data_IF_166579596962
#
_entry.id   IF_166579596962
#
_cell.length_a   1.000
_cell.length_b   1.000
_cell.length_c   1.000
_cell.angle_alpha   90.00
_cell.angle_beta   90.00
_cell.angle_gamma   90.00
#
_symmetry.space_group_name_H-M   'P 1'
#
loop_
_entity.id
_entity.type
_entity.pdbx_description
1 polymer ?
#
# COMPACT_ATOMS: atom_id res chain seq x y z
N UNK A 1 -1.21 48.10 -50.89
CA UNK A 1 -0.05 47.61 -49.80
C UNK A 1 -1.25 47.24 -48.40
N UNK A 2 -1.17 45.89 -48.52
CA UNK A 2 -2.31 45.18 -47.44
C UNK A 2 -1.12 44.87 -46.04
N UNK A 3 -1.21 45.97 -45.52
CA UNK A 3 -0.28 45.41 -43.67
C UNK A 3 -0.44 44.45 -43.26
N UNK A 4 -0.05 43.51 -43.79
CA UNK A 4 0.16 42.03 -42.76
C UNK A 4 1.08 42.22 -41.66
N UNK A 5 -0.10 42.88 -40.66
CA UNK A 5 -0.23 43.16 -39.05
C UNK A 5 -0.25 41.22 -38.51
N UNK A 6 0.61 40.61 -38.56
CA UNK A 6 0.73 39.15 -38.08
C UNK A 6 0.30 39.30 -36.69
N UNK A 7 -1.71 39.10 -36.53
CA UNK A 7 -1.77 39.04 -35.37
C UNK A 7 -1.04 37.82 -34.70
N UNK A 8 0.04 38.02 -33.52
CA UNK A 8 0.52 37.05 -32.56
C UNK A 8 -0.66 36.39 -31.87
N UNK A 9 -1.07 35.59 -32.18
CA UNK A 9 -1.86 34.18 -31.28
C UNK A 9 -1.34 34.27 -30.14
N UNK A 10 -2.30 35.17 -29.01
CA UNK A 10 -2.36 35.21 -27.16
C UNK A 10 -1.75 33.50 -26.99
N UNK A 11 -0.73 33.40 -25.99
CA UNK A 11 -0.81 32.03 -25.24
C UNK A 11 -1.84 30.96 -25.28
N UNK A 12 -3.11 32.03 -24.63
CA UNK A 12 -4.24 30.94 -24.53
C UNK A 12 -4.89 30.09 -25.93
N UNK A 13 -5.08 30.98 -27.19
CA UNK A 13 -5.08 31.03 -28.67
C UNK A 13 -3.71 29.92 -29.15
N UNK A 14 -2.89 29.99 -28.71
CA UNK A 14 -1.63 28.96 -28.84
C UNK A 14 -2.13 27.86 -28.51
N UNK A 15 -2.06 27.69 -26.90
CA UNK A 15 -2.68 26.27 -26.33
C UNK A 15 -3.91 26.11 -26.68
N UNK A 16 -4.98 26.54 -27.14
CA UNK A 16 -6.47 26.37 -27.82
C UNK A 16 -6.29 25.29 -28.88
N UNK A 17 -5.28 25.96 -30.06
CA UNK A 17 -4.90 25.18 -31.35
C UNK A 17 -4.05 23.55 -31.33
N UNK A 18 -3.29 23.56 -29.99
CA UNK A 18 -2.59 22.29 -29.77
C UNK A 18 -3.35 21.13 -29.92
N UNK A 19 -4.74 21.08 -29.20
CA UNK A 19 -5.72 20.15 -29.12
C UNK A 19 -6.59 19.81 -30.18
N UNK A 20 -7.18 18.77 -30.74
CA UNK A 20 -7.95 18.20 -31.79
C UNK A 20 -9.45 18.72 -31.71
N UNK A 21 -9.90 19.39 -32.76
CA UNK A 21 -11.20 20.44 -32.95
C UNK A 21 -12.51 19.81 -32.51
N UNK A 22 -12.15 18.57 -31.09
CA UNK A 22 -13.61 18.22 -30.71
C UNK A 22 -13.40 18.20 -29.60
N UNK A 23 -12.57 18.64 -28.94
CA UNK A 23 -12.58 18.64 -27.54
C UNK A 23 -13.07 19.75 -26.38
N UNK A 24 -14.67 19.65 -26.48
CA UNK A 24 -15.35 20.35 -25.70
C UNK A 24 -14.88 20.60 -24.21
N UNK A 25 -14.42 19.71 -23.41
CA UNK A 25 -14.08 19.45 -22.98
C UNK A 25 -13.24 20.89 -21.91
N UNK A 26 -12.03 21.11 -23.21
CA UNK A 26 -10.97 22.05 -23.36
C UNK A 26 -11.44 23.59 -22.96
N UNK A 27 -12.39 23.91 -23.36
CA UNK A 27 -13.19 25.10 -23.62
C UNK A 27 -13.61 25.35 -22.54
N UNK A 28 -14.25 24.37 -21.53
CA UNK A 28 -14.78 24.56 -20.01
C UNK A 28 -13.46 24.95 -19.35
N UNK A 29 -12.01 24.15 -19.24
CA UNK A 29 -11.01 23.91 -18.66
C UNK A 29 -10.49 25.51 -18.61
N UNK A 30 -10.59 26.29 -20.11
CA UNK A 30 -9.66 27.47 -20.12
C UNK A 30 -10.47 28.47 -19.43
N UNK A 31 -12.05 28.19 -19.72
CA UNK A 31 -12.82 29.44 -18.78
C UNK A 31 -13.05 29.01 -17.47
N UNK A 32 -12.00 28.10 -16.79
CA UNK A 32 -11.72 28.21 -15.41
C UNK A 32 -10.58 28.00 -14.80
N UNK A 33 -9.71 28.18 -15.90
CA UNK A 33 -7.91 28.44 -15.46
C UNK A 33 -7.71 29.83 -16.26
N UNK A 34 -7.31 30.80 -15.58
CA UNK A 34 -6.75 31.56 -16.21
C UNK A 34 -5.79 31.99 -16.77
N UNK A 35 -5.39 31.95 -18.07
CA UNK A 35 -4.10 31.77 -19.04
C UNK A 35 -2.84 33.38 -18.23
N UNK A 36 -1.96 32.78 -17.74
CA UNK A 36 -1.16 34.32 -17.64
C UNK A 36 0.40 33.94 -17.94
N UNK A 37 0.91 34.48 -19.07
CA UNK A 37 2.52 34.77 -19.52
C UNK A 37 3.15 35.24 -18.39
N UNK A 38 4.24 34.57 -17.80
CA UNK A 38 4.72 35.47 -16.95
C UNK A 38 6.51 34.20 -16.61
N UNK A 39 7.08 35.18 -16.22
CA UNK A 39 8.28 34.43 -15.51
C UNK A 39 8.72 34.65 -14.40
N UNK A 40 8.44 34.81 -13.63
CA UNK A 40 7.84 34.13 -12.29
C UNK A 40 8.13 32.37 -12.11
N UNK A 41 7.50 31.80 -13.15
CA UNK A 41 8.02 30.67 -12.75
C UNK A 41 8.90 29.71 -14.41
N UNK A 42 9.45 28.90 -13.90
CA UNK A 42 10.86 28.26 -14.82
C UNK A 42 10.06 27.72 -16.33
N UNK A 43 9.17 27.31 -16.05
CA UNK A 43 8.53 26.48 -17.00
C UNK A 43 7.30 26.69 -17.38
N UNK A 44 6.09 26.39 -16.86
CA UNK A 44 4.68 26.19 -16.52
C UNK A 44 4.42 25.92 -15.07
N UNK A 45 3.05 26.21 -14.57
CA UNK A 45 2.63 26.02 -13.36
C UNK A 45 1.56 26.22 -13.34
N UNK A 46 0.57 25.23 -12.87
CA UNK A 46 -1.01 25.38 -12.49
C UNK A 46 -1.00 25.90 -10.95
N UNK A 47 -1.60 27.14 -10.66
CA UNK A 47 -1.90 27.85 -9.09
C UNK A 47 -3.22 26.79 -8.56
N UNK A 48 -3.09 26.50 -7.71
CA UNK A 48 -4.10 25.25 -6.79
C UNK A 48 -5.23 26.36 -5.85
N UNK A 49 -5.78 27.40 -6.36
CA UNK A 49 -6.65 28.38 -5.11
C UNK A 49 -7.88 28.34 -5.96
N UNK A 50 -8.74 29.06 -5.18
CA UNK A 50 -10.17 29.61 -5.91
C UNK A 50 -10.55 29.65 -7.17
N UNK A 51 -9.87 30.42 -7.43
CA UNK A 51 -9.84 30.94 -9.06
C UNK A 51 -8.36 30.45 -9.65
N UNK A 52 -8.11 29.27 -10.02
CA UNK A 52 -6.85 28.60 -10.66
C UNK A 52 -6.47 29.73 -11.68
N UNK A 53 -5.51 29.51 -11.76
CA UNK A 53 -3.98 29.86 -12.95
C UNK A 53 -3.42 29.37 -13.83
N UNK A 54 -3.15 28.84 -14.82
CA UNK A 54 -2.06 28.64 -15.81
C UNK A 54 -0.87 29.08 -15.90
N UNK A 55 0.00 29.71 -15.27
CA UNK A 55 1.52 30.10 -15.40
C UNK A 55 2.23 29.80 -16.06
N UNK A 56 2.43 30.30 -17.44
CA UNK A 56 3.23 29.85 -18.56
C UNK A 56 4.56 30.78 -19.26
N UNK A 57 6.00 30.37 -19.23
CA UNK A 57 7.05 31.36 -19.39
C UNK A 57 6.71 30.85 -20.73
N UNK A 58 6.64 32.61 -21.04
CA UNK A 58 6.91 32.34 -22.92
C UNK A 58 8.22 32.39 -23.10
N UNK A 59 8.92 32.77 -22.68
CA UNK A 59 10.75 32.62 -22.54
C UNK A 59 10.81 30.93 -23.09
N UNK A 60 10.95 30.02 -22.46
CA UNK A 60 10.37 28.75 -22.05
C UNK A 60 9.87 28.21 -23.54
N UNK A 61 8.60 28.73 -23.52
CA UNK A 61 7.82 27.89 -24.98
C UNK A 61 8.68 28.15 -26.17
N UNK A 62 8.85 28.85 -25.94
CA UNK A 62 10.07 30.14 -27.65
C UNK A 62 11.17 28.96 -27.59
N UNK A 63 11.68 28.62 -26.56
CA UNK A 63 12.92 27.63 -26.78
C UNK A 63 12.49 26.16 -26.76
N UNK A 64 11.61 25.86 -26.09
CA UNK A 64 11.59 24.30 -25.96
C UNK A 64 10.05 23.68 -26.36
N UNK A 65 9.11 24.78 -26.30
CA UNK A 65 7.75 24.18 -26.81
C UNK A 65 7.53 25.54 -28.47
N UNK A 66 8.12 25.41 -29.48
CA UNK A 66 7.42 26.52 -29.92
C UNK A 66 6.86 26.20 -30.91
N UNK A 67 6.01 24.42 -31.11
CA UNK A 67 5.12 24.00 -32.02
C UNK A 67 4.03 23.80 -31.46
N UNK A 68 2.51 23.64 -31.70
CA UNK A 68 1.57 23.22 -31.29
C UNK A 68 1.79 21.53 -30.00
N UNK A 69 1.98 20.69 -30.82
CA UNK A 69 2.23 19.60 -30.48
C UNK A 69 3.26 19.53 -29.00
N UNK A 70 4.55 20.60 -29.12
CA UNK A 70 5.28 20.55 -27.71
C UNK A 70 4.77 21.23 -26.94
N UNK A 71 4.15 22.14 -27.06
CA UNK A 71 2.88 23.02 -26.00
C UNK A 71 2.19 21.91 -25.69
N UNK A 72 1.57 21.70 -26.39
CA UNK A 72 0.94 20.19 -25.73
C UNK A 72 1.11 19.44 -24.82
N UNK A 73 2.53 19.22 -24.85
CA UNK A 73 3.38 18.37 -24.20
C UNK A 73 3.57 18.96 -22.97
N UNK A 74 3.78 20.45 -22.72
CA UNK A 74 3.96 21.20 -21.74
C UNK A 74 2.75 21.46 -20.72
N UNK A 75 1.36 21.62 -21.27
CA UNK A 75 0.20 22.11 -20.77
C UNK A 75 -0.43 20.39 -20.46
N UNK A 76 -0.23 19.62 -20.59
CA UNK A 76 -0.65 18.07 -20.61
C UNK A 76 0.25 17.49 -19.37
N UNK A 77 1.66 18.16 -19.41
CA UNK A 77 2.28 17.72 -17.79
C UNK A 77 2.11 18.66 -17.03
N UNK A 78 1.74 19.46 -16.88
CA UNK A 78 1.02 20.25 -15.82
C UNK A 78 -0.42 19.99 -15.41
N UNK A 79 -0.96 19.69 -16.06
CA UNK A 79 -2.34 19.40 -16.18
C UNK A 79 -2.47 18.21 -15.55
N UNK A 80 -1.63 17.28 -15.75
CA UNK A 80 -0.97 15.82 -15.36
C UNK A 80 -0.64 16.21 -13.83
N UNK A 81 0.52 16.98 -13.03
CA UNK A 81 0.62 17.60 -11.94
C UNK A 81 -0.32 18.06 -11.31
N UNK A 82 -1.73 18.28 -11.50
CA UNK A 82 -2.35 18.52 -10.89
C UNK A 82 -2.99 17.53 -10.28
N UNK A 83 -3.76 16.64 -11.54
CA UNK A 83 -4.04 14.93 -11.48
C UNK A 83 -3.91 14.14 -9.92
N UNK A 84 -2.13 14.08 -10.98
CA UNK A 84 -1.18 13.26 -9.79
C UNK A 84 -1.43 13.55 -8.07
N UNK A 85 -0.74 14.94 -8.20
CA UNK A 85 -0.55 15.53 -6.77
C UNK A 85 -1.75 15.34 -6.01
N UNK A 86 -3.03 14.49 -6.23
CA UNK A 86 -3.62 14.32 -5.45
C UNK A 86 -3.61 13.37 -4.60
N UNK A 87 -2.20 12.33 -5.22
CA UNK A 87 -1.80 11.08 -4.42
C UNK A 87 -1.25 11.60 -2.92
N UNK A 88 -1.81 11.73 -1.87
CA UNK A 88 -1.22 12.09 -0.73
C UNK A 88 0.33 10.88 -0.53
N UNK A 89 1.15 10.73 -1.44
CA UNK A 89 2.36 9.54 -0.83
C UNK A 89 3.56 10.13 0.27
N UNK A 90 3.20 11.71 0.53
CA UNK A 90 4.01 11.88 1.29
C UNK A 90 3.84 13.49 2.01
N UNK A 91 3.94 13.66 3.29
CA UNK A 91 3.87 14.76 4.57
C UNK A 91 4.73 15.81 3.71
N UNK A 92 5.68 15.26 3.45
CA UNK A 92 7.29 16.13 2.58
C UNK A 92 7.71 15.87 1.23
N UNK A 93 7.60 16.57 0.05
CA UNK A 93 7.74 15.97 -1.54
C UNK A 93 9.40 16.04 -1.10
N UNK A 94 10.11 14.95 -1.44
CA UNK A 94 11.28 14.91 -1.55
C UNK A 94 12.09 15.60 -3.14
N UNK A 95 12.86 15.59 -3.56
CA UNK A 95 13.56 16.30 -4.80
C UNK A 95 13.59 15.15 -5.08
N UNK A 96 13.69 13.48 -5.07
CA UNK A 96 13.58 12.12 -5.39
C UNK A 96 12.20 12.17 -5.66
N UNK A 97 11.07 12.75 -4.79
CA UNK A 97 9.70 12.12 -5.56
C UNK A 97 9.75 13.06 -6.26
N UNK A 98 9.82 14.32 -6.49
CA UNK A 98 9.50 15.07 -8.07
C UNK A 98 10.02 14.62 -9.18
N UNK A 99 11.48 14.11 -9.37
CA UNK A 99 11.74 13.63 -10.18
C UNK A 99 11.27 12.08 -10.89
N UNK A 100 10.85 11.72 -9.74
CA UNK A 100 9.58 10.29 -9.71
C UNK A 100 8.35 10.47 -10.73
N UNK A 101 7.57 12.02 -9.92
CA UNK A 101 6.36 11.84 -10.55
C UNK A 101 6.66 12.65 -11.77
N UNK A 102 7.66 13.35 -12.35
CA UNK A 102 7.79 13.92 -13.92
C UNK A 102 8.78 12.54 -14.68
N UNK A 103 9.02 11.76 -14.17
CA UNK A 103 9.39 10.63 -14.81
C UNK A 103 7.92 9.81 -15.54
N UNK A 104 7.04 9.71 -14.45
CA UNK A 104 6.17 8.99 -14.28
C UNK A 104 4.92 9.95 -15.68
N UNK A 105 4.73 11.22 -15.14
CA UNK A 105 4.07 11.94 -16.33
C UNK A 105 4.45 11.89 -17.90
N UNK A 106 5.77 12.23 -17.79
CA UNK A 106 6.59 12.22 -19.10
C UNK A 106 6.36 11.07 -20.20
N UNK A 107 6.59 9.87 -19.25
CA UNK A 107 6.54 8.63 -20.00
C UNK A 107 4.89 8.06 -20.33
N UNK A 108 3.72 8.67 -19.39
CA UNK A 108 2.57 8.80 -19.67
C UNK A 108 2.11 9.89 -21.12
N UNK A 109 2.45 10.35 -21.19
CA UNK A 109 2.34 11.69 -22.16
C UNK A 109 3.11 11.16 -23.23
N UNK A 110 4.06 11.10 -23.75
CA UNK A 110 5.02 9.58 -24.81
C UNK A 110 3.91 8.33 -25.11
N UNK A 111 3.31 7.77 -23.77
CA UNK A 111 2.62 6.75 -24.88
C UNK A 111 1.07 7.15 -25.18
N UNK A 112 0.72 8.69 -24.62
CA UNK A 112 -0.43 8.89 -24.86
C UNK A 112 -1.17 9.60 -26.99
N UNK A 113 0.82 10.42 -26.71
CA UNK A 113 1.50 11.00 -27.56
C UNK A 113 2.39 10.97 -28.06
N UNK A 114 2.73 9.33 -29.31
CA UNK A 114 3.81 8.81 -29.62
C UNK A 114 4.58 9.65 -30.73
N UNK A 115 3.76 10.16 -31.34
CA UNK A 115 4.30 10.71 -32.52
C UNK A 115 5.67 11.71 -31.84
N UNK A 116 6.74 11.38 -33.15
CA UNK A 116 8.22 12.15 -32.97
C UNK A 116 7.78 13.81 -32.95
N UNK A 117 6.93 14.24 -33.52
CA UNK A 117 6.84 16.09 -32.89
C UNK A 117 6.45 16.21 -31.82
N UNK A 118 5.67 15.37 -30.88
CA UNK A 118 4.73 15.24 -29.18
C UNK A 118 5.99 14.86 -28.46
N UNK A 119 6.67 13.21 -28.50
CA UNK A 119 7.86 12.91 -27.84
C UNK A 119 9.29 13.86 -27.80
N UNK A 120 9.67 14.76 -29.33
CA UNK A 120 10.44 15.77 -29.39
C UNK A 120 10.65 16.60 -28.20
N UNK A 121 9.52 17.08 -27.24
CA UNK A 121 9.39 17.60 -26.09
C UNK A 121 10.64 17.20 -25.28
N UNK A 122 10.68 16.06 -25.17
CA UNK A 122 11.18 15.73 -24.10
C UNK A 122 12.88 15.37 -24.31
N UNK A 123 13.31 14.85 -25.38
CA UNK A 123 13.93 14.29 -25.81
C UNK A 123 14.65 15.90 -26.51
N UNK A 124 14.08 16.47 -27.07
CA UNK A 124 14.91 17.88 -26.66
C UNK A 124 14.99 18.66 -25.76
N UNK A 125 14.63 18.83 -24.26
CA UNK A 125 15.24 19.36 -23.29
C UNK A 125 15.84 18.62 -22.18
N UNK A 126 15.51 17.36 -22.47
CA UNK A 126 16.47 16.34 -21.11
C UNK A 126 17.39 15.54 -22.10
N UNK A 127 19.02 15.58 -21.56
CA UNK A 127 20.02 14.88 -22.23
C UNK A 127 19.95 13.77 -21.59
N UNK A 128 20.33 12.46 -23.07
CA UNK A 128 20.35 11.59 -23.13
C UNK A 128 21.64 10.69 -21.89
N UNK A 129 22.78 11.53 -21.61
CA UNK A 129 23.94 11.11 -21.38
C UNK A 129 24.56 11.80 -20.10
N UNK A 130 23.23 12.60 -19.22
CA UNK A 130 23.22 12.92 -17.90
C UNK A 130 22.09 11.95 -16.98
N UNK A 131 22.64 11.74 -16.01
CA UNK A 131 21.98 11.14 -14.84
C UNK A 131 21.83 11.90 -13.99
N UNK A 132 20.91 11.83 -13.51
CA UNK A 132 19.26 11.33 -13.89
C UNK A 132 18.32 11.39 -14.76
N UNK A 133 18.96 12.78 -15.47
CA UNK A 133 17.66 13.19 -16.42
C UNK A 133 17.86 12.47 -17.46
N UNK A 134 18.25 11.85 -17.92
CA UNK A 134 18.16 10.52 -18.90
C UNK A 134 16.91 9.40 -18.85
N UNK A 135 16.17 9.64 -17.79
CA UNK A 135 15.10 9.17 -17.53
C UNK A 135 14.06 10.02 -17.67
N UNK A 136 14.05 10.93 -18.26
CA UNK A 136 12.79 12.02 -18.09
C UNK A 136 12.41 12.11 -19.44
N UNK A 137 13.10 11.42 -20.54
CA UNK A 137 13.01 11.45 -21.65
C UNK A 137 12.69 9.75 -21.65
N UNK A 138 12.12 9.23 -23.63
CA UNK A 138 12.28 7.98 -24.16
C UNK A 138 13.46 8.04 -24.86
N UNK A 139 13.81 7.31 -25.27
CA UNK A 139 14.99 6.85 -26.09
C UNK A 139 15.01 7.31 -27.38
N UNK A 140 15.93 8.10 -28.05
CA UNK A 140 15.74 9.08 -29.55
C UNK A 140 14.96 7.59 -30.21
N UNK A 141 13.95 8.45 -30.95
CA UNK A 141 13.32 7.82 -32.25
C UNK A 141 12.05 6.31 -31.76
N UNK A 142 12.05 6.49 -30.29
CA UNK A 142 11.08 5.23 -29.53
C UNK A 142 9.42 5.50 -30.05
N UNK A 143 9.02 4.59 -30.11
CA UNK A 143 7.11 4.24 -30.00
C UNK A 143 7.30 3.53 -29.46
N UNK A 144 5.96 3.41 -29.17
CA UNK A 144 5.38 2.55 -27.95
C UNK A 144 5.49 0.58 -28.65
N UNK A 145 6.01 -0.18 -27.57
CA UNK A 145 6.65 -1.25 -27.92
C UNK A 145 7.59 -1.77 -28.86
N UNK A 146 8.18 -0.52 -29.10
CA UNK A 146 10.05 -0.99 -29.94
C UNK A 146 11.02 -0.92 -28.64
N UNK A 147 12.00 -1.96 -29.15
CA UNK A 147 12.84 -2.31 -28.38
C UNK A 147 13.75 -1.13 -28.87
N UNK A 148 14.64 0.13 -28.24
CA UNK A 148 15.33 0.68 -28.77
C UNK A 148 16.43 0.59 -27.27
N UNK A 149 17.83 1.01 -27.78
CA UNK A 149 19.48 1.22 -26.93
C UNK A 149 18.68 1.99 -25.73
N UNK A 150 19.43 1.76 -24.54
CA UNK A 150 19.24 2.51 -22.98
C UNK A 150 19.81 3.93 -23.44
N UNK A 151 19.60 5.03 -22.59
CA UNK A 151 20.14 6.19 -23.07
C UNK A 151 22.15 5.81 -22.11
N UNK A 152 23.16 5.96 -22.97
CA UNK A 152 24.34 6.22 -22.38
C UNK A 152 24.57 6.01 -21.02
N UNK A 153 23.83 6.98 -20.28
CA UNK A 153 24.12 7.71 -18.75
C UNK A 153 23.36 6.53 -18.31
N UNK A 154 22.61 5.21 -18.77
CA UNK A 154 22.56 4.08 -18.20
C UNK A 154 23.04 2.87 -17.96
N UNK A 155 23.44 2.88 -18.94
CA UNK A 155 24.46 1.77 -19.37
C UNK A 155 26.11 1.79 -18.40
N UNK A 156 26.46 1.96 -17.29
CA UNK A 156 26.95 2.03 -16.05
C UNK A 156 26.25 0.76 -15.47
N UNK A 157 27.35 -0.48 -15.05
CA UNK A 157 27.10 -1.39 -14.79
C UNK A 157 26.47 -0.95 -13.09
N UNK A 158 26.61 -0.13 -12.44
CA UNK A 158 26.15 0.79 -11.20
C UNK A 158 24.54 0.60 -11.27
N UNK A 159 24.41 0.79 -12.58
CA UNK A 159 22.31 1.58 -12.83
C UNK A 159 21.78 0.07 -13.81
N UNK A 160 22.30 -1.21 -13.28
CA UNK A 160 21.90 -2.60 -13.90
C UNK A 160 20.59 -2.63 -13.56
N UNK A 161 19.50 -2.17 -12.52
CA UNK A 161 18.77 -2.56 -11.88
C UNK A 161 17.67 -1.26 -12.31
N UNK A 162 18.52 -0.19 -12.67
CA UNK A 162 17.44 0.68 -13.40
C UNK A 162 17.49 0.67 -14.76
N UNK A 163 17.71 -0.13 -15.25
CA UNK A 163 17.89 -0.09 -17.13
C UNK A 163 15.80 -1.48 -16.97
N UNK A 164 16.30 -2.30 -16.12
CA UNK A 164 14.85 -2.92 -16.09
C UNK A 164 13.61 -1.70 -15.90
N UNK A 165 13.83 -0.64 -15.35
CA UNK A 165 13.07 -0.12 -14.87
C UNK A 165 12.75 0.89 -16.20
N UNK A 166 13.73 1.22 -16.28
CA UNK A 166 13.07 2.92 -17.55
C UNK A 166 12.98 1.94 -19.09
N UNK A 167 13.35 0.64 -19.35
CA UNK A 167 12.63 -0.51 -19.89
C UNK A 167 11.01 -0.43 -19.70
N UNK A 168 11.09 -0.46 -18.47
CA UNK A 168 9.17 -0.54 -18.16
C UNK A 168 8.48 0.72 -18.16
N UNK A 169 9.06 1.64 -17.68
CA UNK A 169 8.54 3.27 -18.08
C UNK A 169 8.55 3.43 -18.94
N UNK A 170 9.15 3.35 -19.95
CA UNK A 170 8.87 3.26 -21.50
C UNK A 170 7.95 2.18 -22.70
N UNK A 171 7.67 1.47 -21.73
CA UNK A 171 7.04 0.58 -22.39
C UNK A 171 5.27 0.90 -22.82
N UNK A 172 4.81 -0.67 -23.55
CA UNK A 172 3.67 -0.31 -23.60
C UNK A 172 2.32 -0.04 -22.55
N UNK A 173 2.91 -0.64 -21.06
CA UNK A 173 1.90 -0.84 -20.10
C UNK A 173 2.47 0.06 -18.76
N UNK A 174 4.03 0.67 -18.88
CA UNK A 174 4.60 1.61 -17.92
C UNK A 174 5.19 0.95 -16.68
N UNK A 175 6.10 1.97 -15.86
CA UNK A 175 6.12 1.39 -14.76
C UNK A 175 5.22 2.01 -13.75
N UNK A 176 5.65 1.15 -12.08
CA UNK A 176 4.50 2.30 -11.30
C UNK A 176 5.70 2.92 -10.64
N UNK A 177 5.17 3.82 -10.04
CA UNK A 177 5.58 4.91 -9.49
C UNK A 177 6.44 4.70 -7.69
N UNK A 178 6.34 3.42 -7.21
CA UNK A 178 6.82 2.55 -6.32
C UNK A 178 8.14 1.89 -6.74
N UNK A 179 7.54 1.35 -8.14
CA UNK A 179 8.95 0.47 -8.77
C UNK A 179 10.02 1.24 -9.24
N UNK A 180 9.73 2.81 -9.46
CA UNK A 180 10.51 3.64 -10.15
C UNK A 180 11.17 4.25 -8.70
N UNK A 181 10.62 4.54 -7.46
CA UNK A 181 10.75 5.44 -6.04
C UNK A 181 11.86 3.89 -5.47
N UNK A 182 11.69 3.21 -5.36
CA UNK A 182 12.42 2.28 -4.85
C UNK A 182 13.76 1.80 -5.57
N UNK A 183 13.85 2.14 -6.99
CA UNK A 183 14.95 2.19 -7.49
C UNK A 183 15.85 3.16 -8.01
N UNK A 184 15.48 4.59 -7.53
CA UNK A 184 15.90 5.78 -7.78
C UNK A 184 16.27 6.26 -6.19
N UNK A 185 15.69 6.02 -5.11
CA UNK A 185 15.99 6.34 -3.80
C UNK A 185 17.57 6.04 -3.60
N UNK A 186 18.03 4.76 -3.85
CA UNK A 186 18.96 4.13 -3.66
C UNK A 186 20.37 4.57 -4.16
N UNK A 187 20.09 5.27 -5.70
CA UNK A 187 21.11 5.58 -6.48
C UNK A 187 21.31 7.31 -7.01
N UNK A 188 20.14 8.07 -6.71
CA UNK A 188 20.00 9.33 -6.51
C UNK A 188 20.05 9.74 -5.40
N UNK A 189 21.00 11.00 -4.86
CA UNK A 189 20.41 11.07 -3.62
C UNK A 189 19.63 12.65 -4.03
N UNK A 190 19.59 13.36 -3.37
CA UNK A 190 18.79 14.69 -3.13
C UNK A 190 19.23 15.73 -4.14
N UNK A 191 20.42 16.28 -3.44
CA UNK A 191 21.11 17.19 -4.63
C UNK A 191 21.53 16.35 -5.85
N UNK A 192 21.44 15.56 -6.09
CA UNK A 192 21.42 15.16 -7.36
C UNK A 192 20.27 15.48 -8.04
N UNK A 193 19.08 15.09 -7.36
CA UNK A 193 17.64 15.00 -8.30
C UNK A 193 17.48 17.00 -7.73
N UNK A 194 18.12 17.39 -7.30
CA UNK A 194 17.53 18.85 -7.04
C UNK A 194 18.48 19.62 -8.47
N UNK A 195 19.37 18.87 -8.83
CA UNK A 195 20.35 19.46 -9.62
C UNK A 195 19.40 19.29 -11.24
N UNK A 196 18.19 18.43 -11.25
CA UNK A 196 17.63 18.40 -12.62
C UNK A 196 16.52 19.02 -12.44
N UNK A 197 16.70 19.90 -13.99
CA UNK A 197 15.50 21.29 -14.49
C UNK A 197 14.45 20.24 -14.60
N UNK A 198 13.45 20.59 -13.56
CA UNK A 198 12.15 19.55 -13.67
C UNK A 198 11.07 20.52 -14.88
N UNK A 199 9.91 20.27 -15.05
CA UNK A 199 9.16 20.17 -15.48
C UNK A 199 7.91 20.77 -14.74
N UNK A 200 7.38 22.29 -14.54
CA UNK A 200 6.54 22.53 -13.32
C UNK A 200 7.01 23.15 -12.48
N UNK A 201 5.85 24.09 -11.51
CA UNK A 201 6.49 24.45 -10.10
C UNK A 201 6.80 23.89 -8.79
N UNK A 202 7.84 23.28 -8.95
CA UNK A 202 8.64 22.32 -7.64
C UNK A 202 9.25 22.97 -6.45
N UNK A 203 8.68 24.60 -6.01
CA UNK A 203 9.66 25.27 -5.75
C UNK A 203 9.15 25.49 -3.99
N UNK A 204 7.56 25.08 -4.35
CA UNK A 204 6.92 24.72 -2.10
C UNK A 204 6.32 25.61 -2.49
N UNK A 205 4.91 24.98 -0.87
CA UNK A 205 3.89 25.45 -0.69
C UNK A 205 2.77 26.03 -1.04
N UNK A 206 2.76 26.88 -2.56
CA UNK A 206 1.20 27.43 -3.04
C UNK A 206 1.52 26.73 -4.66
N UNK A 207 2.20 25.52 -5.08
CA UNK A 207 1.87 24.91 -6.65
C UNK A 207 1.13 23.97 -6.34
N UNK A 208 1.26 22.94 -7.91
CA UNK A 208 0.36 21.85 -7.61
C UNK A 208 1.16 20.59 -7.38
N UNK A 209 1.99 20.88 -6.35
CA UNK A 209 2.60 19.79 -5.84
C UNK A 209 2.70 20.11 -4.52
N UNK A 210 1.75 21.00 -4.22
CA UNK A 210 1.87 21.29 -2.73
C UNK A 210 0.07 20.22 -2.21
N UNK A 211 0.43 19.39 -1.42
CA UNK A 211 -0.75 18.15 -1.29
C UNK A 211 -1.48 18.73 -0.89
N UNK A 212 -3.21 17.95 -1.09
CA UNK A 212 -4.32 18.15 -0.12
C UNK A 212 -4.97 19.21 -1.22
N UNK A 213 -4.92 19.08 -2.37
CA UNK A 213 -5.65 19.58 -3.45
C UNK A 213 -7.14 19.09 -3.56
N UNK A 214 -7.50 18.26 -2.79
CA UNK A 214 -9.05 18.24 -3.13
C UNK A 214 -9.95 18.82 -1.76
N UNK A 215 -8.78 19.62 -0.70
CA UNK A 215 -9.51 20.20 0.09
C UNK A 215 -8.73 21.72 -0.43
N UNK A 216 -8.20 22.35 -1.06
CA UNK A 216 -7.94 23.94 -1.27
C UNK A 216 -8.70 23.85 -2.48
N UNK A 217 -9.18 23.26 -3.45
CA UNK A 217 -9.66 23.78 -4.87
C UNK A 217 -10.49 22.73 -5.61
N UNK A 218 -10.99 22.01 -4.86
CA UNK A 218 -12.43 20.95 -5.18
C UNK A 218 -12.90 21.04 -6.17
N UNK A 219 -13.59 22.39 -6.95
CA UNK A 219 -14.05 22.44 -8.16
C UNK A 219 -13.10 22.36 -9.40
N UNK A 220 -11.38 23.01 -9.75
CA UNK A 220 -10.42 22.35 -10.00
C UNK A 220 -10.03 20.94 -10.67
N UNK A 221 -10.35 20.63 -9.31
CA UNK A 221 -9.95 18.74 -9.11
C UNK A 221 -11.44 18.42 -10.01
N UNK A 222 -12.17 18.76 -9.93
CA UNK A 222 -13.29 17.45 -10.28
C UNK A 222 -13.28 17.77 -12.02
N UNK A 223 -13.30 19.27 -12.26
CA UNK A 223 -13.20 19.90 -14.04
C UNK A 223 -12.11 18.97 -14.72
N UNK A 224 -11.01 19.60 -14.04
CA UNK A 224 -9.40 18.76 -14.77
C UNK A 224 -10.00 16.96 -15.21
N UNK A 225 -10.44 16.69 -13.72
CA UNK A 225 -10.59 15.05 -13.85
C UNK A 225 -11.34 14.75 -14.97
N UNK A 226 -12.54 15.79 -15.46
CA UNK A 226 -13.95 15.18 -16.06
C UNK A 226 -13.08 15.50 -17.54
N UNK A 227 -12.20 16.39 -17.57
CA UNK A 227 -11.72 16.60 -18.62
C UNK A 227 -11.01 15.56 -19.37
N UNK A 228 -10.25 15.52 -18.51
CA UNK A 228 -8.78 14.35 -18.78
C UNK A 228 -9.19 13.16 -19.15
N UNK A 229 -10.40 12.51 -18.20
CA UNK A 229 -11.36 11.39 -18.61
C UNK A 229 -11.82 10.93 -20.29
N UNK A 230 -11.74 12.02 -21.14
CA UNK A 230 -12.13 12.15 -21.99
C UNK A 230 -11.26 12.19 -23.79
N UNK A 231 -10.07 12.60 -22.68
CA UNK A 231 -8.83 12.51 -23.60
C UNK A 231 -8.31 11.25 -24.34
N UNK A 232 -7.90 10.96 -25.34
CA UNK A 232 -7.21 9.68 -26.10
C UNK A 232 -6.51 9.25 -24.68
N UNK A 233 -6.79 8.03 -24.22
CA UNK A 233 -6.35 6.99 -23.38
C UNK A 233 -5.24 6.03 -24.19
N UNK A 234 -3.98 6.01 -23.38
CA UNK A 234 -3.31 5.05 -24.32
C UNK A 234 -3.87 3.68 -24.87
N UNK A 235 -3.32 2.92 -26.07
CA UNK A 235 -3.67 2.60 -26.72
C UNK A 235 -4.51 0.80 -26.41
N UNK A 236 -3.80 0.82 -25.18
CA UNK A 236 -4.85 -0.31 -23.76
C UNK A 236 -5.41 0.46 -22.91
N UNK A 237 -6.36 0.79 -23.06
CA UNK A 237 -7.26 1.53 -21.97
C UNK A 237 -7.83 0.16 -21.34
N UNK A 238 -7.06 -0.26 -19.98
CA UNK A 238 -7.52 -1.26 -19.20
C UNK A 238 -8.77 -0.74 -18.18
N UNK A 239 -9.62 -1.14 -18.90
CA UNK A 239 -11.25 -0.78 -18.73
C UNK A 239 -11.19 -0.64 -17.00
N UNK A 240 -11.37 0.08 -16.28
CA UNK A 240 -11.90 1.10 -14.75
C UNK A 240 -10.97 1.92 -15.00
N UNK A 241 -9.96 2.78 -15.67
CA UNK A 241 -9.16 3.13 -15.11
C UNK A 241 -9.43 5.09 -15.24
N UNK A 242 -9.81 5.53 -14.48
CA UNK A 242 -10.08 7.28 -14.60
C UNK A 242 -8.29 7.69 -13.82
N UNK A 243 -8.45 8.51 -14.58
CA UNK A 243 -6.92 9.20 -14.10
C UNK A 243 -6.60 9.18 -12.50
N UNK A 244 -7.64 9.42 -11.68
CA UNK A 244 -8.08 9.33 -10.40
C UNK A 244 -7.84 8.37 -9.13
N UNK A 245 -7.78 7.25 -10.34
CA UNK A 245 -6.89 5.49 -9.90
C UNK A 245 -5.78 5.31 -9.76
N UNK A 246 -5.23 6.35 -10.04
CA UNK A 246 -3.72 5.86 -9.04
C UNK A 246 -3.56 5.78 -7.88
N UNK A 247 -4.38 5.36 -7.22
CA UNK A 247 -4.94 4.24 -6.41
C UNK A 247 -4.90 3.21 -6.93
N UNK A 248 -4.32 2.48 -7.62
CA UNK A 248 -4.48 1.07 -7.58
C UNK A 248 -4.76 0.05 -6.88
N UNK A 249 -6.30 0.30 -6.95
CA UNK A 249 -7.16 -1.54 -6.70
C UNK A 249 -6.26 -2.48 -7.27
N UNK A 250 -5.26 -2.44 -7.28
CA UNK A 250 -4.93 -3.85 -7.68
C UNK A 250 -5.49 -4.96 -7.77
N UNK A 251 -6.58 -5.30 -8.73
CA UNK A 251 -6.35 -7.15 -8.56
C UNK A 251 -5.60 -7.51 -8.82
N UNK A 252 -4.54 -7.39 -7.90
CA UNK A 252 -3.77 -8.62 -7.30
C UNK A 252 -4.71 -10.13 -7.98
N UNK A 253 -4.35 -10.79 -8.26
CA UNK A 253 -4.87 -12.58 -7.83
C UNK A 253 -4.46 -12.23 -6.55
N UNK A 254 -5.12 -12.32 -5.39
CA UNK A 254 -4.53 -11.91 -4.13
C UNK A 254 -4.27 -13.72 -4.28
N UNK A 255 -2.30 -13.35 -4.41
CA UNK A 255 -1.89 -14.91 -3.43
C UNK A 255 -2.49 -14.80 -2.31
N UNK A 256 -3.37 -15.50 -1.44
CA UNK A 256 -4.13 -15.72 -0.42
C UNK A 256 -2.29 -16.31 0.01
N UNK A 257 -1.62 -15.05 0.30
CA UNK A 257 -0.76 -15.11 1.51
C UNK A 257 -1.04 -15.48 3.04
N UNK A 258 -0.93 -16.62 3.17
CA UNK A 258 -1.87 -17.15 4.38
C UNK A 258 -1.67 -16.41 5.45
N UNK A 259 -2.23 -15.48 5.75
CA UNK A 259 -1.99 -14.71 6.75
C UNK A 259 -1.48 -15.50 8.06
N UNK A 260 -0.69 -14.92 8.96
CA UNK A 260 -0.49 -15.75 10.50
C UNK A 260 -2.12 -16.21 10.82
N UNK A 261 -3.03 -15.76 10.78
CA UNK A 261 -4.24 -15.63 11.98
C UNK A 261 -4.76 -16.81 10.79
N UNK A 262 -5.02 -17.01 9.30
CA UNK A 262 -5.23 -17.69 8.74
C UNK A 262 -3.68 -19.31 9.07
N UNK A 263 -3.09 -19.10 9.12
CA UNK A 263 -2.11 -20.20 9.44
C UNK A 263 -2.37 -20.65 10.74
N UNK A 264 -2.90 -20.16 11.87
CA UNK A 264 -3.03 -20.34 13.52
C UNK A 264 -4.31 -21.11 13.41
N UNK A 265 -5.33 -20.36 12.63
CA UNK A 265 -6.44 -20.70 12.83
C UNK A 265 -6.95 -22.58 11.84
N UNK A 266 -5.85 -22.82 10.76
CA UNK A 266 -6.23 -23.65 10.12
C UNK A 266 -4.68 -25.21 10.87
N UNK A 267 -3.87 -24.78 11.28
CA UNK A 267 -3.28 -25.39 13.04
C UNK A 267 -4.13 -25.86 13.94
N UNK A 268 -4.77 -25.02 14.05
CA UNK A 268 -5.88 -24.81 15.43
C UNK A 268 -7.30 -26.05 14.85
N UNK A 269 -7.26 -26.03 13.76
CA UNK A 269 -8.38 -26.98 13.02
C UNK A 269 -7.73 -28.60 12.71
N UNK A 270 -6.51 -28.38 12.56
CA UNK A 270 -6.20 -29.67 12.17
C UNK A 270 -5.12 -30.52 13.40
N UNK A 271 -5.08 -29.41 14.47
CA UNK A 271 -5.07 -30.17 15.86
C UNK A 271 -6.07 -30.47 16.60
N UNK A 272 -7.60 -30.09 16.41
CA UNK A 272 -8.58 -29.94 17.05
C UNK A 272 -9.64 -31.32 15.87
N UNK A 273 -8.86 -32.08 15.20
CA UNK A 273 -9.34 -33.07 14.31
C UNK A 273 -10.25 -32.80 12.89
N UNK A 274 -10.00 -31.80 12.49
CA UNK A 274 -10.88 -31.42 11.26
C UNK A 274 -9.92 -31.32 10.23
N UNK A 275 -9.65 -32.33 9.16
CA UNK A 275 -8.88 -32.63 8.45
C UNK A 275 -9.44 -32.09 6.86
N UNK A 276 -8.55 -31.81 6.12
CA UNK A 276 -8.99 -31.62 4.43
C UNK A 276 -9.66 -32.91 3.58
N UNK A 277 -10.72 -32.59 3.44
CA UNK A 277 -11.51 -33.58 2.66
C UNK A 277 -13.41 -33.92 2.75
N UNK A 278 -13.06 -33.76 4.21
CA UNK A 278 -14.86 -34.03 4.58
C UNK A 278 -15.37 -32.58 4.40
N UNK A 279 -16.37 -32.78 3.35
CA UNK A 279 -17.62 -31.63 3.25
C UNK A 279 -18.44 -31.32 4.03
N UNK A 280 -18.54 -31.87 5.31
CA UNK A 280 -19.33 -32.18 6.52
C UNK A 280 -18.92 -31.92 7.11
N UNK A 281 -18.04 -30.75 8.06
CA UNK A 281 -17.78 -30.54 9.47
C UNK A 281 -18.11 -29.27 9.81
N UNK A 282 -19.49 -28.72 9.43
CA UNK A 282 -20.14 -27.89 10.12
C UNK A 282 -21.78 -27.83 10.58
N UNK A 283 -21.90 -27.98 12.00
CA UNK A 283 -22.66 -28.05 12.89
C UNK A 283 -24.19 -26.69 12.18
N UNK A 284 -25.13 -27.11 12.22
CA UNK A 284 -26.35 -26.03 12.09
C UNK A 284 -26.59 -25.94 13.27
N UNK A 285 -26.57 -25.26 14.02
CA UNK A 285 -27.30 -24.83 15.30
C UNK A 285 -28.28 -23.83 15.24
N UNK A 286 -29.20 -24.09 16.11
CA UNK A 286 -30.08 -22.25 16.20
C UNK A 286 -29.39 -21.42 16.77
N UNK A 287 -28.97 -20.79 16.52
CA UNK A 287 -28.85 -19.49 17.59
C UNK A 287 -29.57 -18.48 17.49
N UNK A 288 -29.65 -17.92 18.07
CA UNK A 288 -30.75 -16.79 18.74
C UNK A 288 -29.98 -15.50 18.08
N UNK A 289 -30.13 -14.64 17.65
CA UNK A 289 -29.77 -13.73 17.11
C UNK A 289 -30.43 -12.22 16.66
N UNK A 290 -30.04 -11.58 17.67
CA UNK A 290 -30.51 -9.67 17.52
C UNK A 290 -31.10 -9.33 17.13
N UNK A 291 -32.06 -8.91 15.77
CA UNK A 291 -32.36 -8.17 14.92
C UNK A 291 -33.14 -7.22 14.92
N UNK A 292 -32.86 -6.03 13.98
CA UNK A 292 -33.71 -4.86 14.21
C UNK A 292 -35.16 -5.17 13.56
N UNK A 293 -35.95 -5.39 14.37
CA UNK A 293 -37.78 -5.78 13.77
C UNK A 293 -38.85 -4.87 13.46
N UNK A 294 -39.74 -4.96 13.08
CA UNK A 294 -41.00 -3.88 12.71
C UNK A 294 -41.99 -4.40 13.76
N UNK A 295 -41.57 -5.31 14.61
CA UNK A 295 -42.34 -5.53 15.55
C UNK A 295 -42.23 -5.05 16.50
N UNK A 296 -43.61 -4.56 17.37
CA UNK A 296 -43.22 -3.69 18.51
C UNK A 296 -42.66 -4.68 19.55
N UNK A 297 -41.39 -4.12 20.42
CA UNK A 297 -40.72 -5.43 20.98
C UNK A 297 -40.53 -4.26 22.48
N UNK A 298 -40.35 -4.71 23.40
CA UNK A 298 -40.34 -3.67 25.02
C UNK A 298 -38.51 -4.26 24.79
N UNK A 299 -37.77 -3.29 24.24
CA UNK A 299 -36.40 -2.62 24.53
C UNK A 299 -35.59 -1.26 24.62
N UNK A 300 -35.14 -1.02 25.54
CA UNK A 300 -34.42 -0.04 26.21
C UNK A 300 -34.50 1.34 25.20
N UNK A 301 -33.48 1.08 24.05
CA UNK A 301 -33.15 1.80 22.88
C UNK A 301 -34.88 2.69 22.62
N UNK A 302 -35.87 1.96 22.38
CA UNK A 302 -37.42 2.36 22.01
C UNK A 302 -37.82 2.98 23.13
N UNK A 303 -37.46 2.50 24.17
CA UNK A 303 -38.13 3.10 25.61
C UNK A 303 -37.87 4.60 25.55
N UNK A 304 -36.11 5.01 25.47
CA UNK A 304 -35.23 6.09 25.51
C UNK A 304 -36.39 6.87 24.46
N UNK A 305 -36.44 6.64 23.03
CA UNK A 305 -36.56 7.26 21.85
C UNK A 305 -38.25 7.72 22.23
N UNK A 306 -38.99 6.99 22.63
CA UNK A 306 -40.14 7.40 22.82
C UNK A 306 -40.33 8.50 23.65
N UNK A 307 -39.45 8.34 25.20
CA UNK A 307 -39.16 9.30 25.97
C UNK A 307 -38.24 10.59 25.10
N UNK A 308 -38.05 10.83 24.45
CA UNK A 308 -37.45 11.85 23.61
C UNK A 308 -38.85 12.23 22.66
N UNK A 309 -39.50 12.09 22.32
CA UNK A 309 -40.91 11.85 21.84
C UNK A 309 -40.47 11.79 19.90
N UNK A 310 -39.81 10.27 19.94
CA UNK A 310 -39.90 9.91 18.50
C UNK A 310 -40.50 8.69 18.62
N UNK A 311 -40.93 8.15 17.22
CA UNK A 311 -41.78 7.00 17.18
C UNK A 311 -40.62 6.03 16.57
N UNK A 312 -40.27 5.08 17.03
CA UNK A 312 -39.22 4.25 16.88
C UNK A 312 -39.81 3.05 16.00
N UNK A 313 -39.39 2.70 14.63
CA UNK A 313 -40.43 2.15 13.52
C UNK A 313 -40.24 1.03 13.79
N UNK A 314 -38.47 0.39 13.75
CA UNK A 314 -37.54 -0.94 14.13
C UNK A 314 -36.99 -0.65 16.00
N UNK A 315 -37.70 -2.27 16.07
CA UNK A 315 -37.40 -2.85 17.58
C UNK A 315 -36.50 -3.38 17.53
N UNK A 316 -35.91 -4.42 19.04
CA UNK A 316 -34.71 -5.11 18.69
C UNK A 316 -35.87 -6.75 19.42
N UNK A 317 -35.79 -7.33 17.91
CA UNK A 317 -36.26 -8.47 18.29
C UNK A 317 -35.36 -9.90 17.89
N UNK A 318 -35.87 -11.06 18.52
CA UNK A 318 -34.73 -11.97 18.19
C UNK A 318 -35.08 -12.97 16.72
N UNK A 319 -34.38 -13.51 16.32
CA UNK A 319 -34.60 -14.37 15.26
C UNK A 319 -33.80 -16.05 15.00
N UNK A 320 -34.19 -16.84 15.35
CA UNK A 320 -33.73 -18.25 15.54
C UNK A 320 -32.89 -18.71 13.82
N UNK A 321 -31.70 -18.14 13.81
CA UNK A 321 -30.76 -18.53 12.70
C UNK A 321 -30.02 -19.43 13.07
N UNK A 322 -29.97 -20.34 11.59
CA UNK A 322 -28.76 -21.82 11.49
C UNK A 322 -27.66 -21.32 11.71
N UNK A 323 -26.89 -20.72 12.94
CA UNK A 323 -25.94 -20.31 12.66
C UNK A 323 -24.46 -21.99 12.47
N UNK A 324 -23.95 -21.72 11.70
CA UNK A 324 -22.98 -22.56 11.25
C UNK A 324 -21.78 -22.68 12.49
N UNK A 325 -21.27 -23.54 13.33
CA UNK A 325 -20.48 -23.99 14.51
C UNK A 325 -19.25 -24.50 13.70
N UNK A 326 -18.51 -24.85 14.64
CA UNK A 326 -16.83 -25.54 14.72
C UNK A 326 -17.94 -26.67 15.32
N UNK A 327 -17.51 -28.06 14.75
CA UNK A 327 -17.41 -29.45 14.59
C UNK A 327 -16.14 -29.76 15.27
N UNK A 328 -14.99 -29.23 14.93
CA UNK A 328 -13.91 -30.07 16.35
C UNK A 328 -13.94 -29.68 17.66
N UNK A 329 -13.07 -31.00 17.86
CA UNK A 329 -12.45 -30.38 19.77
C UNK A 329 -11.96 -29.31 19.68
N UNK A 330 -11.86 -28.53 21.07
CA UNK A 330 -11.59 -27.47 21.38
C UNK A 330 -10.07 -27.47 21.68
N UNK A 331 -9.36 -26.61 21.22
CA UNK A 331 -7.77 -26.97 21.84
C UNK A 331 -7.37 -26.29 22.69
N UNK A 332 -6.44 -26.56 23.71
CA UNK A 332 -5.64 -25.96 24.86
C UNK A 332 -4.43 -24.95 24.19
N UNK A 333 -4.71 -23.58 24.18
CA UNK A 333 -3.26 -23.05 23.81
C UNK A 333 -2.78 -22.46 25.03
N UNK A 334 -1.29 -23.04 24.66
CA UNK A 334 0.01 -22.56 25.42
C UNK A 334 0.62 -21.47 24.28
N UNK A 335 0.77 -20.36 25.41
CA UNK A 335 1.12 -18.59 24.86
C UNK A 335 1.98 -18.50 25.14
N UNK A 336 3.63 -18.36 24.93
CA UNK A 336 4.86 -18.27 25.36
C UNK A 336 4.84 -16.47 26.00
N UNK A 337 5.39 -15.93 27.13
CA UNK A 337 5.33 -14.70 27.24
C UNK A 337 6.53 -14.76 27.72
N UNK A 338 7.74 -15.30 27.88
CA UNK A 338 8.93 -15.11 28.01
C UNK A 338 9.65 -14.09 27.29
N UNK A 339 10.92 -13.59 27.89
CA UNK A 339 11.83 -12.31 27.29
C UNK A 339 11.79 -12.29 25.82
N UNK A 340 11.87 -13.27 25.53
CA UNK A 340 12.60 -13.88 23.85
C UNK A 340 11.12 -13.76 22.73
N UNK A 341 9.90 -13.46 23.24
CA UNK A 341 8.58 -12.82 22.29
C UNK A 341 8.40 -11.82 22.59
N UNK A 342 8.99 -10.63 23.53
CA UNK A 342 9.01 -8.90 23.09
C UNK A 342 7.76 -8.85 22.94
N UNK A 343 8.09 -8.03 21.98
CA UNK A 343 6.94 -6.81 21.63
C UNK A 343 5.77 -7.51 20.46
N UNK A 344 5.74 -9.11 20.23
CA UNK A 344 5.08 -10.14 19.48
C UNK A 344 3.92 -10.34 20.14
N UNK A 345 4.13 -9.94 21.66
CA UNK A 345 2.84 -10.59 22.72
C UNK A 345 1.31 -9.66 22.37
N UNK A 346 1.47 -8.54 21.95
CA UNK A 346 0.20 -7.92 21.45
C UNK A 346 -0.30 -8.82 20.49
N UNK A 347 0.47 -8.57 18.96
CA UNK A 347 0.06 -9.56 18.06
C UNK A 347 -0.27 -11.00 18.04
N UNK A 348 0.08 -11.42 19.09
CA UNK A 348 -0.18 -12.95 19.43
C UNK A 348 -1.63 -12.92 19.86
N UNK A 349 -2.19 -12.22 21.03
CA UNK A 349 -2.75 -12.16 21.78
C UNK A 349 -4.11 -11.67 20.81
N UNK A 350 -3.61 -10.72 19.70
CA UNK A 350 -5.24 -10.39 19.10
C UNK A 350 -5.33 -11.59 18.05
N UNK A 351 -4.42 -12.65 17.64
CA UNK A 351 -4.68 -13.94 16.59
C UNK A 351 -5.21 -14.72 18.01
N UNK A 352 -5.04 -14.95 19.02
CA UNK A 352 -5.41 -15.93 19.95
C UNK A 352 -6.83 -15.43 19.93
N UNK A 353 -7.29 -14.42 20.18
CA UNK A 353 -8.65 -13.95 20.56
C UNK A 353 -9.65 -13.92 19.04
N UNK A 354 -8.85 -13.95 17.59
CA UNK A 354 -9.69 -13.97 16.79
C UNK A 354 -9.70 -15.60 16.26
N UNK A 355 -9.44 -16.65 16.98
CA UNK A 355 -9.46 -18.19 16.89
C UNK A 355 -10.15 -18.57 18.06
N UNK A 356 -10.98 -17.71 18.91
CA UNK A 356 -11.47 -18.17 19.82
C UNK A 356 -13.00 -19.15 19.74
N UNK A 357 -13.25 -19.51 19.02
CA UNK A 357 -13.92 -20.36 18.70
C UNK A 357 -13.62 -21.74 18.68
N UNK A 358 -12.36 -21.75 18.59
CA UNK A 358 -11.80 -23.76 17.99
C UNK A 358 -10.62 -23.85 19.65
N UNK A 359 -10.55 -22.51 20.86
CA UNK A 359 -10.02 -22.41 21.71
C UNK A 359 -10.44 -23.22 23.11
N UNK A 360 -9.97 -23.74 23.14
CA UNK A 360 -10.56 -24.00 24.64
C UNK A 360 -10.83 -22.38 25.89
N UNK A 361 -11.69 -22.73 26.70
CA UNK A 361 -12.10 -21.02 27.27
C UNK A 361 -10.78 -20.42 28.23
N UNK A 362 -10.19 -21.60 28.87
CA UNK A 362 -8.79 -21.12 29.51
C UNK A 362 -7.49 -21.15 28.56
N UNK A 363 -6.78 -20.21 28.73
CA UNK A 363 -5.84 -19.84 27.59
C UNK A 363 -4.42 -19.79 28.67
N UNK A 364 -3.70 -20.85 28.59
CA UNK A 364 -2.02 -21.02 29.57
C UNK A 364 -1.42 -20.14 29.08
N UNK A 365 -0.95 -18.61 29.61
CA UNK A 365 0.15 -18.04 29.62
C UNK A 365 1.53 -19.25 30.04
N UNK A 366 2.54 -19.30 29.54
CA UNK A 366 4.08 -19.63 30.14
C UNK A 366 5.31 -18.84 30.07
N UNK A 367 6.04 -18.99 30.94
CA UNK A 367 7.39 -18.62 31.14
C UNK A 367 8.29 -19.78 31.29
N UNK A 368 8.25 -19.52 32.71
CA UNK A 368 9.07 -20.97 33.75
C UNK A 368 8.31 -21.40 34.73
N UNK A 369 6.32 -20.80 34.57
CA UNK A 369 5.22 -21.34 34.81
C UNK A 369 4.64 -21.03 33.90
N UNK A 370 3.79 -21.90 34.14
CA UNK A 370 1.91 -21.69 33.89
C UNK A 370 0.81 -20.46 34.46
N UNK A 371 0.09 -19.83 33.64
CA UNK A 371 -0.95 -18.77 34.31
C UNK A 371 -1.89 -18.96 33.12
N UNK A 372 -3.23 -19.16 33.98
CA UNK A 372 -4.31 -19.16 33.19
C UNK A 372 -4.81 -17.64 33.33
N UNK A 373 -5.20 -17.93 31.97
CA UNK A 373 -6.15 -16.27 32.02
C UNK A 373 -7.34 -16.59 30.99
N UNK A 374 -8.71 -15.16 30.93
CA UNK A 374 -9.81 -15.93 30.24
C UNK A 374 -9.72 -14.51 29.13
N UNK A 375 -10.35 -15.27 28.35
CA UNK A 375 -10.49 -14.54 26.61
C UNK A 375 -10.69 -12.85 27.27
N UNK A 376 -11.18 -12.49 28.87
CA UNK A 376 -11.62 -11.29 28.65
C UNK A 376 -10.72 -9.94 29.27
N UNK A 377 -9.75 -11.28 30.08
CA UNK A 377 -8.12 -10.84 30.81
C UNK A 377 -6.98 -10.62 29.19
N UNK A 378 -7.35 -11.91 28.36
CA UNK A 378 -6.40 -11.23 27.22
C UNK A 378 -6.58 -10.24 26.39
N UNK A 379 -8.14 -9.85 26.53
CA UNK A 379 -8.54 -8.74 25.69
C UNK A 379 -7.97 -7.57 26.36
N UNK A 380 -7.76 -7.42 28.12
CA UNK A 380 -7.30 -6.67 28.61
C UNK A 380 -5.85 -6.57 28.38
N UNK A 381 -5.35 -7.27 27.98
CA UNK A 381 -3.81 -7.75 27.78
C UNK A 381 -3.54 -7.78 29.04
N UNK A 382 -3.65 -8.74 30.27
CA UNK A 382 -3.17 -9.04 31.07
C UNK A 382 -2.27 -9.99 30.74
N UNK A 383 -1.12 -9.70 31.00
CA UNK A 383 0.19 -10.74 30.92
C UNK A 383 0.64 -10.99 32.18
N UNK A 384 0.67 -12.40 32.30
CA UNK A 384 1.78 -13.06 33.87
C UNK A 384 2.78 -13.78 33.47
N UNK A 385 4.07 -13.24 33.71
CA UNK A 385 5.20 -13.75 32.80
C UNK A 385 6.41 -13.53 34.44
N UNK A 386 7.18 -14.60 34.57
CA UNK A 386 8.60 -14.32 34.90
C UNK A 386 10.00 -14.18 34.23
N UNK A 387 9.11 -13.82 32.84
CA UNK A 387 10.64 -13.42 31.55
C UNK A 387 11.28 -14.28 31.35
N UNK A 388 11.39 -15.85 31.81
CA UNK A 388 12.14 -17.20 31.44
C UNK A 388 11.23 -17.58 30.38
N UNK A 389 12.02 -19.42 30.33
CA UNK A 389 11.07 -19.96 29.40
C UNK A 389 11.62 -21.71 30.18
N UNK A 390 10.63 -22.34 29.67
CA UNK A 390 10.86 -23.82 30.85
C UNK A 390 9.57 -24.64 30.40
N UNK A 391 9.92 -25.65 29.32
CA UNK A 391 8.85 -26.38 28.57
C UNK A 391 8.10 -27.76 29.81
N UNK A 392 8.86 -28.27 31.01
CA UNK A 392 8.38 -28.54 31.91
C UNK A 392 7.29 -28.23 32.49
N UNK A 393 6.60 -26.89 32.56
CA UNK A 393 5.93 -26.20 33.54
C UNK A 393 4.61 -26.61 32.62
N UNK A 394 4.46 -26.53 31.17
CA UNK A 394 3.95 -26.78 30.06
C UNK A 394 3.66 -27.95 30.33
N UNK A 395 4.55 -28.67 30.28
CA UNK A 395 4.33 -30.50 30.36
C UNK A 395 3.64 -30.87 31.64
N UNK A 396 3.97 -30.50 33.23
CA UNK A 396 3.41 -31.08 34.25
C UNK A 396 2.01 -30.15 34.25
N UNK A 397 1.62 -28.93 33.61
CA UNK A 397 0.56 -28.60 33.60
C UNK A 397 -0.62 -29.48 32.32
N UNK A 398 -0.51 -29.63 31.67
CA UNK A 398 -1.07 -31.08 30.51
C UNK A 398 -1.17 -32.22 31.28
N UNK A 399 -0.53 -32.76 31.94
CA UNK A 399 -0.38 -33.84 32.86
C UNK A 399 -1.51 -33.86 33.52
N UNK A 400 -1.48 -32.53 34.82
CA UNK A 400 -2.26 -32.66 35.86
C UNK A 400 -3.92 -32.19 35.00
N UNK A 401 -4.07 -31.70 33.92
CA UNK A 401 -5.18 -31.33 33.21
C UNK A 401 -6.01 -32.19 32.12
N UNK A 402 -4.90 -33.31 31.78
CA UNK A 402 -5.18 -34.46 30.94
C UNK A 402 -5.36 -33.73 29.87
N UNK A 403 -4.60 -32.67 29.39
CA UNK A 403 -4.57 -32.24 28.28
C UNK A 403 -4.51 -32.89 26.97
N UNK A 404 -5.44 -33.33 26.23
CA UNK A 404 -5.05 -34.13 24.78
C UNK A 404 -5.10 -33.28 23.61
N UNK A 405 -5.12 -32.14 23.45
CA UNK A 405 -4.91 -31.52 22.18
C UNK A 405 -4.45 -30.50 23.04
N UNK A 406 -3.31 -29.62 22.37
CA UNK A 406 -2.48 -28.30 22.43
C UNK A 406 -2.31 -27.79 21.12
N UNK A 407 -1.54 -26.46 21.50
CA UNK A 407 -1.28 -25.51 20.42
C UNK A 407 -0.32 -25.13 20.98
N UNK A 408 1.12 -24.67 20.92
CA UNK A 408 2.13 -24.16 21.60
C UNK A 408 2.29 -23.05 20.78
N UNK A 409 2.35 -21.87 21.05
CA UNK A 409 2.70 -20.58 20.58
C UNK A 409 4.36 -20.22 21.18
N UNK A 410 5.11 -20.41 20.50
CA UNK A 410 6.75 -20.13 21.12
C UNK A 410 7.92 -19.86 19.83
N UNK A 411 9.15 -18.86 20.50
CA UNK A 411 9.93 -19.05 19.31
C UNK A 411 10.79 -20.40 19.37
N UNK A 412 10.62 -21.67 20.25
CA UNK A 412 10.67 -22.88 19.81
C UNK A 412 12.16 -22.44 21.44
N UNK A 413 13.02 -21.89 21.82
CA UNK A 413 13.81 -22.35 22.50
C UNK A 413 13.25 -22.55 24.30
N UNK A 414 12.35 -23.48 24.19
CA UNK A 414 12.12 -23.84 25.48
C UNK A 414 12.53 -24.86 26.48
N UNK A 415 13.50 -25.32 26.29
CA UNK A 415 14.69 -26.34 26.97
C UNK A 415 14.23 -27.94 26.16
N UNK A 416 15.19 -28.65 26.47
CA UNK A 416 14.64 -29.95 25.82
C UNK A 416 14.11 -30.85 26.68
N UNK A 417 13.00 -31.23 26.41
CA UNK A 417 11.74 -32.04 27.81
C UNK A 417 12.82 -33.14 28.09
N UNK A 418 12.83 -33.31 29.44
CA UNK A 418 12.83 -34.70 30.11
C UNK A 418 11.74 -35.78 29.33
N UNK A 419 12.67 -37.37 29.80
CA UNK A 419 11.77 -38.16 29.91
C UNK A 419 10.12 -38.24 29.73
N UNK A 420 10.01 -37.69 31.02
CA UNK A 420 8.41 -38.14 31.31
C UNK A 420 7.61 -36.78 30.91
N UNK A 421 8.28 -35.58 30.72
CA UNK A 421 7.66 -34.48 30.06
C UNK A 421 7.40 -34.65 28.47
N UNK A 422 8.65 -35.43 27.51
CA UNK A 422 8.33 -35.99 26.78
C UNK A 422 7.11 -37.15 26.50
N UNK A 423 7.23 -38.00 26.99
CA UNK A 423 5.99 -38.98 26.89
C UNK A 423 5.04 -38.24 27.60
N UNK A 424 4.56 -37.29 27.93
CA UNK A 424 3.25 -36.59 28.38
C UNK A 424 2.92 -35.68 27.25
N UNK A 425 3.75 -35.23 26.50
CA UNK A 425 3.89 -34.16 25.38
C UNK A 425 3.32 -34.80 23.97
N UNK A 426 4.19 -35.87 23.84
CA UNK A 426 3.36 -37.08 22.73
C UNK A 426 2.25 -38.07 22.72
N UNK A 427 1.74 -38.08 24.32
CA UNK A 427 0.47 -38.36 24.21
C UNK A 427 -0.32 -37.44 23.59
N UNK A 428 -0.12 -36.17 23.51
CA UNK A 428 -1.51 -35.49 23.07
C UNK A 428 -0.80 -35.13 21.62
N UNK A 429 -2.29 -34.87 20.51
CA UNK A 429 -1.92 -33.85 19.15
C UNK A 429 -1.47 -32.60 19.71
N UNK A 430 0.11 -32.41 19.51
CA UNK A 430 0.46 -31.27 19.72
C UNK A 430 1.11 -30.46 18.36
N UNK A 431 0.07 -28.99 18.30
CA UNK A 431 0.77 -28.22 16.87
C UNK A 431 1.72 -27.13 17.75
N UNK A 432 2.38 -27.05 16.68
CA UNK A 432 3.55 -26.03 17.29
C UNK A 432 3.64 -24.52 16.40
N UNK A 433 3.45 -23.49 16.57
CA UNK A 433 3.54 -22.18 16.05
C UNK A 433 5.20 -21.36 16.08
N UNK A 434 5.64 -21.49 15.45
CA UNK A 434 6.53 -21.27 15.87
C UNK A 434 6.68 -19.60 15.36
N UNK A 435 7.33 -18.51 16.20
CA UNK A 435 7.35 -16.90 15.63
C UNK A 435 8.29 -16.57 14.85
N UNK A 436 8.36 -15.54 14.36
CA UNK A 436 9.33 -15.23 13.28
C UNK A 436 10.61 -15.20 13.48
N UNK A 437 11.27 -15.12 12.46
CA UNK A 437 12.94 -14.79 13.00
C UNK A 437 13.09 -15.60 13.68
N UNK A 438 14.24 -15.60 14.85
CA UNK A 438 15.20 -16.68 16.08
C UNK A 438 13.80 -17.54 16.45
N UNK A 439 13.91 -18.38 15.61
CA UNK A 439 13.01 -20.09 16.04
C UNK A 439 14.07 -21.00 15.85
N UNK A 440 13.95 -22.00 16.00
CA UNK A 440 14.55 -23.44 16.66
C UNK A 440 12.97 -24.54 16.56
N UNK A 441 13.36 -25.32 16.04
CA UNK A 441 12.49 -26.83 15.97
C UNK A 441 13.01 -28.16 17.05
N UNK A 442 14.15 -27.64 17.41
CA UNK A 442 15.13 -29.06 17.81
C UNK A 442 14.81 -29.28 19.59
N UNK A 443 14.14 -28.34 20.42
CA UNK A 443 13.63 -28.77 21.61
C UNK A 443 12.22 -29.94 21.84
N UNK A 444 11.55 -29.15 20.70
CA UNK A 444 10.04 -29.90 19.93
C UNK A 444 9.94 -30.74 19.21
N UNK A 445 11.23 -31.50 18.16
CA UNK A 445 11.75 -32.38 17.53
C UNK A 445 11.41 -33.87 18.35
N UNK A 446 10.22 -33.96 18.00
CA UNK A 446 9.72 -35.61 17.99
C UNK A 446 8.61 -35.52 19.02
N UNK A 447 7.92 -34.63 19.37
CA UNK A 447 6.85 -34.35 20.27
C UNK A 447 5.61 -33.94 19.64
N UNK A 448 6.00 -32.74 18.83
CA UNK A 448 5.11 -31.72 18.00
C UNK A 448 4.80 -32.56 16.92
N UNK A 449 3.42 -33.25 16.17
CA UNK A 449 2.64 -33.29 15.28
C UNK A 449 2.72 -32.26 14.17
N UNK A 450 2.56 -31.34 13.93
CA UNK A 450 2.11 -29.86 13.24
C UNK A 450 2.70 -28.87 13.59
N UNK A 451 3.51 -28.65 12.73
CA UNK A 451 4.08 -27.35 12.48
C UNK A 451 3.59 -26.21 11.85
N UNK A 452 3.65 -25.18 12.48
CA UNK A 452 3.50 -22.99 11.37
C UNK A 452 4.98 -22.97 12.03
N UNK A 453 5.44 -21.65 11.00
CA UNK A 453 6.20 -21.04 11.16
C UNK A 453 5.43 -19.31 10.32
N UNK A 454 5.22 -18.46 11.52
CA UNK A 454 4.09 -17.35 11.59
C UNK A 454 5.42 -16.18 11.29
N UNK A 455 5.03 -15.49 10.01
CA UNK A 455 5.75 -14.51 9.47
C UNK A 455 5.78 -13.56 10.26
N UNK A 456 6.55 -12.97 9.56
CA UNK A 456 6.56 -11.74 10.23
C UNK A 456 5.73 -10.72 9.18
N UNK A 457 4.37 -9.63 10.25
CA UNK A 457 3.62 -9.36 8.78
C UNK A 457 3.92 -8.47 8.48
N UNK A 458 4.55 -7.57 7.22
CA UNK A 458 4.91 -6.32 6.40
C UNK A 458 4.86 -5.14 7.60
N UNK A 459 6.17 -5.55 8.70
CA UNK A 459 6.72 -4.17 9.17
C UNK A 459 7.91 -3.98 8.36
N UNK A 460 7.79 -3.09 7.66
CA UNK A 460 8.71 -1.61 6.92
C UNK A 460 10.33 -2.52 6.40
N UNK A 461 10.36 -2.05 5.20
CA UNK A 461 11.60 -2.53 4.84
C UNK A 461 12.66 -0.98 5.73
N UNK A 462 12.79 -1.46 6.86
CA UNK A 462 14.12 -1.33 7.90
C UNK A 462 14.40 -2.23 8.85
N UNK A 463 15.38 -2.70 8.18
CA UNK A 463 16.68 -3.57 8.93
C UNK A 463 17.34 -2.48 9.36
N UNK A 464 17.60 -2.30 10.53
CA UNK A 464 18.43 -1.59 11.40
C UNK A 464 19.61 -3.15 11.47
N UNK A 465 20.72 -2.76 10.64
CA UNK A 465 21.85 -3.31 10.57
C UNK A 465 23.06 -2.65 11.26
N UNK A 466 23.02 -3.03 12.16
CA UNK A 466 24.25 -3.14 13.32
C UNK A 466 24.70 -1.82 13.11
N UNK A 467 24.70 -1.19 14.56
CA UNK A 467 25.61 0.01 15.33
C UNK A 467 26.92 -1.21 15.74
N UNK A 468 27.56 -1.65 15.25
CA UNK A 468 28.83 -2.61 15.48
C UNK A 468 30.09 -2.35 13.87
N UNK A 469 30.36 -1.22 14.50
CA UNK A 469 31.66 -0.32 14.14
C UNK A 469 31.96 0.78 14.27
N UNK A 470 32.09 1.57 15.57
CA UNK A 470 32.46 2.62 15.92
C UNK A 470 33.58 2.25 17.08
N UNK A 471 34.42 1.80 17.33
CA UNK A 471 35.40 1.76 18.22
C UNK A 471 35.95 0.73 17.37
N UNK A 472 37.27 1.61 16.60
CA UNK A 472 38.66 1.69 16.40
C UNK A 472 39.09 2.32 15.55
N UNK A 473 39.64 3.21 15.93
CA UNK A 473 40.66 4.41 14.66
C UNK A 473 40.59 5.53 15.65
N UNK A 474 41.13 5.67 16.71
CA UNK A 474 41.74 6.40 17.02
C UNK A 474 43.27 6.18 18.06
N UNK A 475 44.57 6.23 16.97
CA UNK A 475 45.78 6.54 17.43
C UNK A 475 45.82 6.67 16.26
#
# INVERSE_FOLDING_TARGET
MINQTEFQKTMQERILDCFPAGSYALSALLRLVDVVETTDVETAAVECRSNPRMLVNPEFVERFAPTPEKLLMLVMHELHHVLLGHTRLFPCVTAVDNLVFDAVINALLCRMFPGPEHTGFFTDFYSQDAFPACLLRPAAGWLPGSQRPLPPALMRPEYAGLQDVYVALYSQTGASYHDLYDALRRLVSEEQARAVPLLGDHSGAQGSTGGHLPERAPVLFETVRQIVERWPQPPDPIAGRSLSNLLRDSALRPERKVTNRAMLRGLLRRVGGVERGGGRNRVLEPAQMTVDSPVPSFDRRAAVLRSLGANPLLYSGNVNVKRRRFAGEKVHVYLDVSGSIGDLKGALYGAVLDCREFIWPGIHLFSTEVADITFDELRRGICRTTGGTDIACVAAHMRGNKVRRAVLITDGFVGAPGLQDRETLAAAKLGVALTPNYCTRNDLEGVADCWIELRLGNQTLFSPRSFHDAARHCE
#
